data_IF_435098313064
#
_entry.id   IF_435098313064
#
_cell.length_a   1.000
_cell.length_b   1.000
_cell.length_c   1.000
_cell.angle_alpha   90.00
_cell.angle_beta   90.00
_cell.angle_gamma   90.00
#
_symmetry.space_group_name_H-M   'P 1'
#
loop_
_entity.id
_entity.type
_entity.pdbx_description
1 polymer ?
#
# COMPACT_ATOMS: atom_id res chain seq x y z
N UNK A 1 -11.42 -6.49 -2.58
CA UNK A 1 -10.94 -5.33 -1.75
C UNK A 1 -9.77 -5.40 -0.63
N UNK A 2 -8.91 -4.78 -0.95
CA UNK A 2 -7.74 -4.93 0.66
C UNK A 2 -7.86 -4.07 1.52
N UNK A 3 -7.35 -4.35 2.84
CA UNK A 3 -7.70 -3.76 3.91
C UNK A 3 -6.56 -3.99 5.28
N UNK A 4 -5.93 -2.48 5.62
CA UNK A 4 -5.00 -2.77 6.65
C UNK A 4 -6.04 -2.33 7.93
N UNK A 5 -5.59 -2.41 8.99
CA UNK A 5 -5.29 -1.60 10.27
C UNK A 5 -7.23 -1.54 10.34
N UNK A 6 -7.76 -2.43 10.09
CA UNK A 6 -9.47 -1.95 9.75
C UNK A 6 -10.09 -1.32 8.85
N UNK A 7 -9.12 -0.49 8.26
CA UNK A 7 -9.93 0.58 7.05
C UNK A 7 -9.42 -0.25 5.79
N UNK A 8 -10.50 0.14 4.89
CA UNK A 8 -10.29 0.19 3.42
C UNK A 8 -9.01 0.75 2.82
N UNK A 9 -7.89 0.13 2.54
CA UNK A 9 -6.78 0.84 1.84
C UNK A 9 -7.17 0.72 -0.13
N UNK A 10 -7.08 -0.48 -0.73
CA UNK A 10 -7.81 0.01 -1.74
C UNK A 10 -8.71 -0.95 -2.03
N UNK A 11 -9.77 -0.48 -3.14
CA UNK A 11 -10.72 -1.50 -3.77
C UNK A 11 -10.91 -1.17 -5.27
N UNK A 12 -11.09 -2.40 -5.73
CA UNK A 12 -10.63 -2.15 -7.29
C UNK A 12 -10.98 -3.85 -7.90
N UNK A 13 -11.21 -4.31 -8.86
CA UNK A 13 -11.30 -5.46 -9.94
C UNK A 13 -10.11 -6.19 -9.71
N UNK A 14 -10.17 -7.19 -9.52
CA UNK A 14 -8.74 -8.52 -9.46
C UNK A 14 -7.70 -8.02 -10.44
N UNK A 15 -8.10 -8.35 -11.71
CA UNK A 15 -7.12 -7.60 -12.60
C UNK A 15 -6.08 -6.34 -12.45
N UNK A 16 -6.77 -4.90 -12.16
CA UNK A 16 -6.32 -3.88 -11.78
C UNK A 16 -5.15 -4.27 -10.46
N UNK A 17 -6.11 -4.75 -9.06
CA UNK A 17 -5.17 -5.21 -7.83
C UNK A 17 -3.97 -5.76 -8.54
N UNK A 18 -4.07 -6.95 -9.45
CA UNK A 18 -2.58 -7.36 -9.69
C UNK A 18 -1.65 -6.93 -11.18
N UNK A 19 -2.29 -6.14 -11.40
CA UNK A 19 -1.60 -5.29 -12.93
C UNK A 19 -1.06 -4.02 -12.47
N UNK A 20 -1.50 -2.98 -11.47
CA UNK A 20 -1.11 -1.65 -11.18
C UNK A 20 -2.12 -1.08 -9.92
N UNK A 21 -1.38 -1.91 -8.66
CA UNK A 21 -1.59 -1.96 -7.54
C UNK A 21 -1.11 -0.52 -7.01
N UNK A 22 -2.68 0.57 -6.53
CA UNK A 22 -2.45 2.28 -6.05
C UNK A 22 -1.92 1.83 -4.59
N UNK A 23 -1.66 1.21 -3.77
CA UNK A 23 -1.13 1.48 -2.21
C UNK A 23 -0.45 0.54 -2.07
N UNK A 24 0.93 1.18 -1.53
CA UNK A 24 2.23 0.62 -0.89
C UNK A 24 2.23 -1.01 -0.37
N UNK A 25 1.13 -0.85 0.39
CA UNK A 25 0.73 -2.48 0.95
C UNK A 25 0.16 -3.29 0.23
N UNK A 26 -0.57 -3.03 -0.95
CA UNK A 26 -1.18 -3.52 -1.36
C UNK A 26 -0.02 -4.38 -2.70
N UNK A 27 0.85 -3.67 -3.06
CA UNK A 27 1.79 -3.77 -3.38
C UNK A 27 3.09 -4.81 -3.01
N UNK A 28 3.26 -4.50 -1.75
CA UNK A 28 3.88 -5.30 -1.49
C UNK A 28 3.47 -6.89 -0.78
N UNK A 29 1.74 -6.89 -0.72
CA UNK A 29 1.03 -8.42 -0.25
C UNK A 29 1.73 -8.66 -1.67
N UNK A 30 1.25 -8.23 -2.94
CA UNK A 30 1.27 -9.03 -4.19
C UNK A 30 3.08 -9.22 -4.21
N UNK A 31 3.90 -8.78 -3.83
CA UNK A 31 5.19 -8.66 -3.84
C UNK A 31 6.23 -10.06 -2.66
N UNK A 32 4.98 -10.40 -2.18
CA UNK A 32 4.99 -11.36 -1.14
C UNK A 32 4.08 -12.54 -1.47
N UNK A 33 3.82 -12.74 -2.85
CA UNK A 33 3.26 -14.35 -3.67
C UNK A 33 4.50 -14.82 -4.28
N UNK A 34 4.69 -15.47 -4.02
CA UNK A 34 5.93 -17.14 -4.37
C UNK A 34 5.11 -17.21 -5.84
N UNK A 35 6.52 -16.87 -6.77
CA UNK A 35 6.18 -17.46 -8.02
C UNK A 35 6.86 -18.85 -8.41
N UNK A 36 5.83 -19.71 -8.88
CA UNK A 36 6.00 -20.68 -9.18
C UNK A 36 7.29 -21.06 -10.16
N UNK A 37 8.57 -21.86 -9.70
CA UNK A 37 9.04 -21.83 -10.70
C UNK A 37 10.44 -20.89 -10.12
N UNK A 38 10.36 -20.01 -9.28
CA UNK A 38 11.52 -19.05 -9.33
C UNK A 38 11.99 -19.66 -7.80
N UNK A 39 13.43 -20.41 -7.41
CA UNK A 39 14.05 -20.36 -6.67
C UNK A 39 14.33 -19.18 -6.05
N UNK A 40 14.13 -18.68 -5.35
CA UNK A 40 14.24 -17.40 -4.48
C UNK A 40 14.99 -17.80 -3.28
N UNK A 41 15.82 -17.76 -2.73
CA UNK A 41 16.42 -17.86 -1.41
C UNK A 41 16.09 -17.34 -0.14
N UNK A 42 14.94 -16.26 -0.74
CA UNK A 42 14.05 -15.28 0.43
C UNK A 42 13.33 -14.79 -0.18
N UNK A 43 11.70 -14.90 0.23
CA UNK A 43 10.88 -14.15 0.17
C UNK A 43 10.92 -12.60 0.65
N UNK A 44 10.59 -12.02 -0.29
CA UNK A 44 10.20 -10.38 0.19
C UNK A 44 8.97 -10.26 1.10
N UNK A 45 9.23 -9.39 1.95
CA UNK A 45 8.68 -9.14 3.41
C UNK A 45 7.88 -7.99 3.24
N UNK A 46 6.94 -7.27 4.04
CA UNK A 46 6.78 -6.17 4.52
C UNK A 46 7.38 -5.91 5.96
N UNK A 47 8.26 -5.32 5.15
CA UNK A 47 9.08 -4.97 6.94
C UNK A 47 8.11 -4.26 8.21
N UNK A 48 8.98 -4.55 9.69
CA UNK A 48 7.63 -4.03 10.68
C UNK A 48 6.80 -4.95 11.06
N UNK A 49 6.39 -5.06 12.14
CA UNK A 49 4.81 -5.60 12.81
C UNK A 49 4.10 -4.65 13.26
N UNK A 50 2.93 -5.14 12.63
CA UNK A 50 1.67 -5.16 12.57
C UNK A 50 1.38 -4.31 13.81
N UNK A 51 0.70 -2.89 13.94
CA UNK A 51 0.63 -1.96 14.97
C UNK A 51 -1.14 -2.93 15.83
N UNK A 52 -0.91 -2.93 17.15
CA UNK A 52 -1.78 -3.28 17.94
C UNK A 52 -3.30 -2.66 17.48
N UNK A 53 -4.51 -3.11 17.69
CA UNK A 53 -5.74 -2.72 17.17
C UNK A 53 -5.79 -1.13 18.33
N UNK A 54 -5.28 -1.02 18.98
CA UNK A 54 -5.26 0.02 20.08
C UNK A 54 -4.02 1.28 19.99
N UNK A 55 -3.07 1.03 19.24
CA UNK A 55 -2.14 1.85 19.57
C UNK A 55 -1.90 1.94 17.43
N UNK A 56 -2.84 2.61 16.95
CA UNK A 56 -2.72 2.77 15.49
C UNK A 56 -2.15 4.65 15.48
N UNK A 57 -1.40 4.79 14.98
CA UNK A 57 -0.54 6.33 14.49
C UNK A 57 -2.06 7.36 14.01
N UNK A 58 -1.41 8.45 14.42
CA UNK A 58 -2.53 9.96 13.59
C UNK A 58 -3.27 9.81 12.63
N UNK A 59 -1.71 9.71 11.80
CA UNK A 59 -1.43 9.86 10.38
C UNK A 59 -2.33 8.50 9.44
N UNK A 60 -1.87 7.68 8.32
CA UNK A 60 -1.32 6.75 7.76
C UNK A 60 -1.35 5.57 9.20
N UNK A 61 -2.65 4.63 9.19
CA UNK A 61 -2.04 3.52 9.61
C UNK A 61 -0.82 2.73 9.05
N UNK A 62 -0.65 2.91 7.92
CA UNK A 62 0.63 2.07 7.42
C UNK A 62 1.99 2.65 6.87
N UNK A 63 1.99 3.69 7.54
CA UNK A 63 3.16 4.87 8.11
C UNK A 63 4.29 4.55 8.02
N UNK A 64 4.30 3.51 9.26
CA UNK A 64 5.61 3.15 9.59
C UNK A 64 5.57 1.81 9.02
N UNK A 65 5.08 0.91 8.12
CA UNK A 65 5.90 0.26 7.03
C UNK A 65 6.12 1.02 5.63
N UNK A 66 5.20 1.98 5.02
CA UNK A 66 5.37 2.62 4.04
C UNK A 66 6.64 2.99 3.49
N UNK A 67 7.25 2.26 2.57
CA UNK A 67 8.89 2.24 2.08
C UNK A 67 8.47 4.28 1.23
N UNK A 68 7.00 4.68 1.00
CA UNK A 68 7.09 5.81 0.33
C UNK A 68 6.37 7.16 1.60
N UNK A 69 6.75 6.64 2.88
CA UNK A 69 5.91 7.32 3.78
C UNK A 69 6.35 9.01 3.73
N UNK A 70 5.72 9.99 4.29
CA UNK A 70 6.60 11.50 3.90
C UNK A 70 5.54 12.09 5.33
N UNK A 71 5.65 13.43 5.62
CA UNK A 71 5.34 14.21 6.69
C UNK A 71 3.62 14.00 6.82
N UNK A 72 3.37 14.14 5.45
CA UNK A 72 1.94 14.02 5.47
C UNK A 72 1.24 13.16 5.69
N UNK A 73 2.04 12.05 5.17
CA UNK A 73 1.01 10.66 6.17
C UNK A 73 1.33 10.56 6.82
N UNK A 74 2.36 11.16 7.83
CA UNK A 74 2.45 11.06 9.65
C UNK A 74 1.25 11.86 10.07
N UNK A 75 0.98 13.44 9.61
CA UNK A 75 0.36 14.33 10.29
C UNK A 75 -1.12 13.78 9.81
N UNK A 76 -1.71 13.00 9.06
CA UNK A 76 -3.23 12.99 8.63
C UNK A 76 -3.27 11.55 8.15
N UNK A 77 -4.56 11.42 8.22
CA UNK A 77 -4.65 9.81 7.49
C UNK A 77 -5.59 10.12 6.55
N UNK A 78 -5.34 9.13 5.09
CA UNK A 78 -5.98 9.41 3.94
C UNK A 78 -7.13 9.37 3.88
N UNK A 79 -8.35 9.98 3.38
CA UNK A 79 -9.39 9.76 2.89
C UNK A 79 -8.98 8.18 1.95
N UNK A 80 -10.36 7.70 1.93
CA UNK A 80 -10.60 6.94 0.60
C UNK A 80 -10.81 7.47 -0.39
N UNK A 81 -10.07 8.12 -1.65
CA UNK A 81 -10.73 8.51 -2.79
C UNK A 81 -10.79 7.66 -4.16
N UNK A 82 -11.90 8.10 -4.86
CA UNK A 82 -12.00 7.32 -6.25
C UNK A 82 -10.85 7.87 -7.26
N UNK A 83 -10.76 7.04 -7.86
CA UNK A 83 -9.72 7.17 -9.14
C UNK A 83 -10.28 7.11 -10.37
N UNK A 84 -9.33 8.18 -11.39
CA UNK A 84 -10.24 7.65 -12.73
C UNK A 84 -10.61 6.93 -13.31
N UNK A 85 -9.74 5.73 -13.24
CA UNK A 85 -10.16 4.08 -13.72
C UNK A 85 -11.10 3.54 -13.00
N UNK A 86 -11.35 4.14 -12.11
CA UNK A 86 -12.97 3.84 -10.99
C UNK A 86 -12.31 3.11 -10.07
N UNK A 87 -10.99 2.83 -9.73
CA UNK A 87 -10.53 2.50 -8.52
C UNK A 87 -10.53 3.26 -7.00
N UNK A 88 -10.82 2.44 -6.13
CA UNK A 88 -10.22 3.87 -4.94
C UNK A 88 -9.39 3.17 -3.73
N UNK A 89 -8.84 4.41 -3.73
CA UNK A 89 -7.21 4.30 -2.92
C UNK A 89 -7.13 5.12 -1.47
N UNK A 90 -6.95 4.70 -0.49
CA UNK A 90 -6.36 5.52 1.03
C UNK A 90 -5.11 5.61 0.80
N UNK A 91 -4.31 6.48 0.07
CA UNK A 91 -3.02 7.06 0.03
C UNK A 91 -2.53 8.59 -0.64
N UNK A 92 -2.03 9.34 -0.24
CA UNK A 92 -1.67 10.83 -0.39
C UNK A 92 -1.15 10.39 -2.22
N UNK A 93 -0.17 9.57 -2.08
CA UNK A 93 0.56 9.36 -3.29
C UNK A 93 0.84 8.33 -4.08
N UNK A 94 -1.09 8.12 -4.70
CA UNK A 94 -1.11 7.21 -5.50
C UNK A 94 -1.64 8.12 -6.89
N UNK A 95 -1.44 7.37 -8.43
CA UNK A 95 -1.57 7.94 -9.46
C UNK A 95 -2.23 6.86 -10.02
N UNK A 96 -3.10 7.15 -11.29
CA UNK A 96 -4.19 6.33 -11.78
C UNK A 96 -3.27 5.24 -12.86
N UNK A 97 -1.65 5.60 -12.67
CA UNK A 97 -0.98 4.38 -13.58
C UNK A 97 -0.56 3.10 -12.57
N UNK A 98 -0.24 3.47 -11.48
CA UNK A 98 0.27 2.77 -9.80
C UNK A 98 0.28 3.75 -8.74
N UNK A 99 1.47 3.31 -8.17
CA UNK A 99 1.87 3.97 -6.69
C UNK A 99 3.46 4.61 -7.49
N UNK A 100 2.73 6.40 -7.57
CA UNK A 100 4.04 7.50 -7.67
C UNK A 100 4.90 6.85 -7.03
N UNK A 101 6.03 6.58 -6.74
CA UNK A 101 7.36 6.55 -6.46
C UNK A 101 7.84 7.58 -6.32
N UNK A 102 8.27 8.38 -4.38
CA UNK A 102 8.66 9.74 -4.52
C UNK A 102 9.87 9.77 -5.66
N UNK A 103 10.13 10.81 -6.11
CA UNK A 103 11.11 11.34 -6.56
C UNK A 103 12.02 11.58 -5.76
N UNK A 104 13.45 10.56 -5.80
CA UNK A 104 14.37 10.86 -4.35
C UNK A 104 15.19 9.26 -3.77
N UNK A 105 14.59 8.45 -4.38
CA UNK A 105 15.45 7.03 -4.16
C UNK A 105 16.01 7.07 -5.12
N UNK A 106 17.07 7.75 -5.02
CA UNK A 106 19.11 7.42 -5.94
C UNK A 106 19.60 6.38 -4.52
#
# INVERSE_FOLDING_TARGET
>A
VVMYGGQIVERATAEQLFSRPKHPYTLGLLDSIPRLGERKNRLKTIPGIVPSLGNFPAGCRFQDRCPFVTAECRAAAPSLRRLSDGSEVACFHSSDNGIITHEGSR
#
